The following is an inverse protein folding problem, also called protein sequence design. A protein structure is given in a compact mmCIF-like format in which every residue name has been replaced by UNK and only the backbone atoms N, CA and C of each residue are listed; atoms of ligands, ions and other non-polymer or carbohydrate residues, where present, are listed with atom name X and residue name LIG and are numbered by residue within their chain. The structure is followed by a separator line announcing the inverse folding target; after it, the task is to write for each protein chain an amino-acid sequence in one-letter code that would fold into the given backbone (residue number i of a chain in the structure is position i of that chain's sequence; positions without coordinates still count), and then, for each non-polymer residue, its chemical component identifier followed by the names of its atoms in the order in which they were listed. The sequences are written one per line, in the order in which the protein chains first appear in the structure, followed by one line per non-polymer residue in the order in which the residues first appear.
data_IF_926973215027
#
_entry.id   IF_926973215027
#
_cell.length_a   1.000
_cell.length_b   1.000
_cell.length_c   1.000
_cell.angle_alpha   90.00
_cell.angle_beta   90.00
_cell.angle_gamma   90.00
#
_symmetry.space_group_name_H-M   'P 1'
#
loop_
_entity.id
_entity.type
_entity.pdbx_description
1 polymer ?
#
# COMPACT_ATOMS: atom_id res chain seq x y z
N UNK A 1 -26.75 -1.94 -15.32
CA UNK A 1 -25.77 -1.80 -13.99
C UNK A 1 -24.51 -2.53 -14.32
N UNK A 2 -23.18 -2.39 -14.80
CA UNK A 2 -21.95 -3.24 -14.54
C UNK A 2 -21.73 -3.07 -13.53
N UNK A 3 -22.00 -4.09 -12.50
CA UNK A 3 -21.44 -4.44 -11.17
C UNK A 3 -20.04 -5.27 -11.51
N UNK A 4 -19.16 -4.48 -11.00
CA UNK A 4 -17.80 -5.14 -10.99
C UNK A 4 -17.77 -6.73 -10.35
N UNK A 5 -17.07 -7.75 -10.90
CA UNK A 5 -17.22 -8.61 -9.99
C UNK A 5 -16.63 -8.82 -8.41
N UNK A 6 -17.95 -9.59 -7.65
CA UNK A 6 -17.67 -9.48 -6.30
C UNK A 6 -16.12 -9.62 -5.63
N UNK A 7 -15.37 -10.20 -6.18
CA UNK A 7 -14.03 -10.99 -6.07
C UNK A 7 -13.04 -9.65 -5.78
N UNK A 8 -13.01 -8.73 -7.16
CA UNK A 8 -12.62 -7.52 -6.94
C UNK A 8 -12.42 -6.38 -6.41
N UNK A 9 -13.70 -6.06 -5.75
CA UNK A 9 -14.25 -5.26 -4.16
C UNK A 9 -13.57 -6.18 -3.29
N UNK A 10 -13.42 -7.16 -3.16
CA UNK A 10 -13.24 -7.85 -1.91
C UNK A 10 -11.80 -7.51 -1.78
N UNK A 11 -10.65 -7.80 -2.82
CA UNK A 11 -8.81 -7.25 -3.16
C UNK A 11 -9.04 -6.28 -3.05
N UNK A 12 -9.92 -5.04 -3.21
CA UNK A 12 -9.63 -3.76 -3.07
C UNK A 12 -9.61 -3.33 -1.87
N UNK A 13 -10.59 -3.92 -1.36
CA UNK A 13 -11.11 -3.24 0.39
C UNK A 13 -10.07 -4.08 0.73
N UNK A 14 -9.56 -5.16 0.92
CA UNK A 14 -8.37 -5.69 1.82
C UNK A 14 -7.51 -4.76 1.79
N UNK A 15 -7.07 -4.17 0.69
CA UNK A 15 -5.91 -3.42 0.09
C UNK A 15 -6.17 -2.03 1.31
N UNK A 16 -7.28 -1.72 0.85
CA UNK A 16 -7.57 -0.21 1.96
C UNK A 16 -7.82 -0.36 3.29
N UNK A 17 -8.29 -1.41 3.92
CA UNK A 17 -7.63 -1.68 5.25
C UNK A 17 -6.35 -2.08 5.54
N UNK A 18 -5.51 -2.62 4.79
CA UNK A 18 -3.91 -2.35 5.04
C UNK A 18 -3.71 -0.98 5.16
N UNK A 19 -4.30 0.05 4.38
CA UNK A 19 -3.63 1.39 4.18
C UNK A 19 -3.88 2.00 5.66
N UNK A 20 -5.38 1.79 5.73
CA UNK A 20 -6.01 2.33 6.70
C UNK A 20 -5.22 2.06 8.07
N UNK A 21 -4.98 1.00 8.35
CA UNK A 21 -3.96 0.75 9.96
C UNK A 21 -2.69 1.16 9.58
N UNK A 22 -2.06 1.14 8.48
CA UNK A 22 -0.82 2.13 8.26
C UNK A 22 -1.18 3.60 9.06
N UNK A 23 -2.08 3.86 8.05
CA UNK A 23 -2.12 5.59 8.30
C UNK A 23 -2.59 6.04 10.36
N UNK A 24 -3.69 5.16 10.57
CA UNK A 24 -3.65 4.91 12.11
C UNK A 24 -2.58 4.62 13.02
N UNK A 25 -1.84 3.67 12.41
CA UNK A 25 -0.41 3.59 13.24
C UNK A 25 0.48 4.49 13.05
N UNK A 26 0.62 5.07 12.24
CA UNK A 26 2.05 6.56 11.69
C UNK A 26 1.16 7.58 13.45
N UNK A 27 -0.15 7.99 13.28
CA UNK A 27 -0.49 9.04 14.17
C UNK A 27 -0.05 8.83 15.21
N UNK A 28 -0.50 7.59 15.77
CA UNK A 28 -0.73 6.83 17.17
C UNK A 28 0.91 6.64 17.69
N UNK A 29 1.93 5.81 16.79
CA UNK A 29 3.38 6.05 17.29
C UNK A 29 3.80 7.38 17.62
N UNK A 30 3.44 8.29 16.41
CA UNK A 30 4.21 9.42 16.65
C UNK A 30 3.45 10.52 17.94
N UNK A 31 2.47 10.57 18.36
CA UNK A 31 1.12 10.94 19.45
C UNK A 31 2.44 10.11 21.12
N UNK A 32 2.53 8.85 20.27
CA UNK A 32 3.12 8.45 21.94
C UNK A 32 4.38 8.75 21.89
N UNK A 33 4.89 8.79 21.21
CA UNK A 33 6.59 9.22 20.83
C UNK A 33 7.58 7.74 20.70
N UNK A 34 6.80 7.14 20.13
CA UNK A 34 7.24 5.58 20.05
C UNK A 34 8.75 5.54 18.60
N UNK A 35 9.14 5.91 18.43
CA UNK A 35 10.52 5.63 17.72
C UNK A 35 10.56 4.61 16.72
N UNK A 36 10.35 3.75 17.69
CA UNK A 36 10.83 2.40 17.36
C UNK A 36 9.66 1.78 16.72
N UNK A 37 8.50 2.05 16.78
CA UNK A 37 7.70 1.27 16.35
C UNK A 37 7.22 2.57 14.79
N UNK A 38 7.64 3.43 15.15
CA UNK A 38 7.93 4.14 13.54
C UNK A 38 8.44 3.59 12.41
N UNK A 39 10.10 3.27 13.28
CA UNK A 39 10.61 2.46 12.29
C UNK A 39 10.12 1.19 11.87
N UNK A 40 9.60 0.26 12.74
CA UNK A 40 8.91 -0.87 12.12
C UNK A 40 7.53 -0.64 11.24
N UNK A 41 6.50 0.52 11.15
CA UNK A 41 5.88 0.93 10.69
C UNK A 41 6.61 0.95 9.26
N UNK A 42 7.23 1.64 9.23
CA UNK A 42 7.87 2.35 8.06
C UNK A 42 7.96 0.61 7.14
N UNK A 43 8.76 -0.04 7.69
CA UNK A 43 8.88 -1.53 6.82
C UNK A 43 7.96 -2.10 6.79
N UNK A 44 6.55 -2.39 7.26
CA UNK A 44 5.45 -2.94 7.23
C UNK A 44 4.59 -2.70 5.87
N UNK A 45 4.89 -1.28 5.51
CA UNK A 45 4.71 -0.87 4.03
C UNK A 45 4.94 -1.80 3.25
N UNK A 46 6.07 -3.08 3.02
CA UNK A 46 6.17 -3.88 1.83
C UNK A 46 4.61 -4.83 1.85
N UNK A 47 3.78 -4.83 2.88
CA UNK A 47 2.52 -5.75 2.48
C UNK A 47 1.48 -4.95 1.78
N UNK A 48 2.16 -3.51 1.84
CA UNK A 48 0.97 -2.82 0.68
C UNK A 48 1.05 -2.90 -0.24
N UNK A 49 2.59 -3.34 -0.75
CA UNK A 49 3.50 -2.95 -1.98
C UNK A 49 2.84 -4.60 -2.47
N UNK A 50 3.05 -5.35 -2.10
CA UNK A 50 2.99 -7.22 -2.14
C UNK A 50 1.02 -6.95 -2.43
N UNK A 51 0.45 -6.55 -1.59
CA UNK A 51 -0.90 -6.80 -2.09
C UNK A 51 -1.27 -5.83 -3.63
N UNK A 52 -0.75 -4.67 -3.11
CA UNK A 52 -0.95 -3.85 -5.24
C UNK A 52 -0.58 -4.91 -6.36
N UNK A 53 0.38 -5.47 -5.97
CA UNK A 53 1.10 -6.35 -7.04
C UNK A 53 0.07 -7.31 -6.99
N UNK A 54 -0.36 -8.17 -6.33
CA UNK A 54 -1.60 -9.22 -6.55
C UNK A 54 -2.59 -8.77 -7.23
N UNK A 55 -3.08 -7.24 -6.33
CA UNK A 55 -4.79 -6.53 -7.00
C UNK A 55 -4.29 -6.28 -8.66
N UNK A 56 -3.10 -5.69 -8.96
CA UNK A 56 -2.71 -5.70 -10.39
C UNK A 56 -2.73 -6.69 -11.28
N UNK A 57 -2.06 -8.07 -10.76
CA UNK A 57 -1.91 -9.21 -11.31
C UNK A 57 -3.54 -9.69 -11.79
N UNK A 58 -4.49 -9.68 -10.73
CA UNK A 58 -5.43 -10.51 -10.74
C UNK A 58 -6.60 -9.48 -12.06
N UNK A 59 -6.44 -7.98 -11.77
CA UNK A 59 -7.15 -6.91 -12.83
C UNK A 59 -6.71 -6.91 -14.20
N UNK A 60 -5.30 -7.79 -14.55
CA UNK A 60 -5.22 -7.97 -16.00
C UNK A 60 -6.16 -9.30 -16.11
N UNK A 61 -5.58 -10.51 -15.70
CA UNK A 61 -6.38 -11.76 -15.85
C UNK A 61 -8.08 -11.41 -15.96
N UNK A 62 -8.62 -10.47 -15.77
CA UNK A 62 -10.27 -10.20 -15.61
C UNK A 62 -10.35 -9.48 -16.74
N UNK A 63 -9.27 -8.93 -17.20
CA UNK A 63 -9.04 -7.79 -18.52
C UNK A 63 -9.15 -9.08 -19.83
N UNK A 64 -8.40 -9.45 -19.37
CA UNK A 64 -7.91 -10.74 -20.70
C UNK A 64 -8.84 -12.07 -20.53
N UNK A 65 -9.75 -12.02 -19.59
CA UNK A 65 -10.71 -13.40 -19.71
C UNK A 65 -12.02 -12.58 -20.27
N UNK A 66 -12.37 -11.28 -20.39
CA UNK A 66 -13.31 -10.59 -21.19
C UNK A 66 -12.79 -8.99 -21.39
N UNK A 67 -12.30 -8.60 -22.75
CA UNK A 67 -12.28 -6.99 -22.98
C UNK A 67 -13.34 -5.75 -22.57
N UNK A 68 -14.46 -6.64 -22.00
CA UNK A 68 -15.56 -5.73 -21.94
C UNK A 68 -15.58 -5.03 -19.92
N UNK A 69 -14.29 -6.20 -19.95
CA UNK A 69 -13.87 -5.55 -18.04
C UNK A 69 -12.51 -4.68 -17.90
N UNK A 70 -12.11 -4.37 -19.63
CA UNK A 70 -10.87 -3.21 -19.24
C UNK A 70 -11.09 -1.67 -18.63
N UNK A 71 -12.62 -1.33 -19.38
CA UNK A 71 -12.71 0.21 -18.51
C UNK A 71 -13.08 0.21 -16.64
N UNK A 72 -13.79 -0.67 -16.63
CA UNK A 72 -13.93 -1.27 -15.05
C UNK A 72 -12.38 -1.27 -14.05
N UNK A 73 -11.93 -2.24 -14.91
CA UNK A 73 -11.03 -2.82 -14.16
C UNK A 73 -9.56 -1.83 -13.92
N UNK A 74 -9.36 -0.69 -15.28
CA UNK A 74 -8.78 0.40 -15.21
C UNK A 74 -8.79 1.80 -14.30
N UNK A 75 -10.16 1.88 -13.76
CA UNK A 75 -10.60 2.09 -12.67
C UNK A 75 -10.11 1.83 -11.53
N UNK A 76 -10.30 0.70 -11.34
CA UNK A 76 -9.93 -0.04 -9.85
C UNK A 76 -8.58 -0.75 -9.69
N UNK A 77 -7.52 0.00 -11.22
CA UNK A 77 -6.39 -0.09 -11.01
C UNK A 77 -5.76 1.07 -10.33
N UNK A 78 -6.60 2.29 -10.87
CA UNK A 78 -6.26 3.49 -10.29
C UNK A 78 -6.49 3.71 -9.09
N UNK A 79 -7.43 3.19 -8.68
CA UNK A 79 -8.12 2.78 -6.82
C UNK A 79 -7.27 2.25 -6.58
N UNK A 80 -6.37 1.09 -6.52
CA UNK A 80 -5.08 0.37 -6.15
C UNK A 80 -4.06 1.35 -5.84
N UNK A 81 -3.62 1.72 -6.86
CA UNK A 81 -2.63 2.55 -7.09
C UNK A 81 -2.83 3.77 -6.18
N UNK A 82 -3.51 4.80 -6.02
CA UNK A 82 -3.87 5.46 -5.10
C UNK A 82 -3.90 5.32 -3.51
N UNK A 83 -4.30 3.82 -3.30
CA UNK A 83 -3.86 3.22 -1.75
C UNK A 83 -2.46 3.21 -1.68
N UNK A 84 -1.37 2.40 -2.47
CA UNK A 84 -0.15 2.28 -2.55
C UNK A 84 0.80 3.66 -2.41
N UNK A 85 0.05 4.77 -3.09
CA UNK A 85 0.56 6.12 -2.81
C UNK A 85 0.36 6.64 -1.61
N UNK A 86 -0.66 6.11 -0.92
CA UNK A 86 -1.02 6.58 0.53
C UNK A 86 -0.17 6.18 1.72
N UNK A 87 0.11 4.63 1.08
CA UNK A 87 0.89 3.80 2.01
C UNK A 87 2.28 4.78 1.93
N UNK A 88 3.01 4.72 0.78
CA UNK A 88 4.07 5.58 0.40
C UNK A 88 4.27 6.77 1.62
N UNK A 89 3.10 7.53 1.60
CA UNK A 89 3.04 8.99 1.86
C UNK A 89 2.92 8.85 3.71
N UNK A 90 2.23 7.47 4.15
CA UNK A 90 2.45 7.15 5.36
C UNK A 90 3.75 6.77 5.87
N UNK A 91 4.87 6.34 4.52
CA UNK A 91 5.93 6.14 5.40
C UNK A 91 7.10 6.99 5.60
N UNK A 92 7.14 7.62 4.58
CA UNK A 92 7.89 9.31 4.69
C UNK A 92 7.24 10.08 5.71
N UNK A 93 5.83 10.05 6.48
CA UNK A 93 5.36 10.37 7.81
C UNK A 93 6.33 9.70 8.82
N UNK A 94 6.45 8.60 8.71
CA UNK A 94 6.56 7.77 9.76
C UNK A 94 8.29 8.21 9.64
N UNK A 95 9.15 8.20 8.67
CA UNK A 95 10.47 8.73 8.43
C UNK A 95 10.84 9.91 9.23
N UNK A 96 9.85 10.88 8.94
CA UNK A 96 10.21 12.31 9.18
C UNK A 96 9.72 12.29 10.98
N UNK A 97 8.73 11.56 11.11
CA UNK A 97 8.15 11.39 12.93
C UNK A 97 9.79 10.79 13.70
N UNK A 98 9.85 9.74 13.45
CA UNK A 98 11.46 9.56 13.50
C UNK A 98 12.63 10.38 13.91
N UNK A 99 12.67 11.09 12.54
CA UNK A 99 13.78 11.96 13.02
C UNK A 99 13.39 13.28 13.89
N UNK A 100 12.02 13.60 13.73
CA UNK A 100 11.53 14.61 14.93
C UNK A 100 11.64 14.19 16.18
N UNK A 101 11.75 12.69 16.52
CA UNK A 101 11.87 12.65 18.00
C UNK A 101 13.18 12.07 18.41
N UNK A 102 13.94 11.43 17.32
CA UNK A 102 15.71 11.13 17.93
C UNK A 102 16.20 11.91 17.16
N UNK A 103 16.46 12.96 16.54
CA UNK A 103 17.16 13.57 15.63
C UNK A 103 18.19 12.98 14.95
N UNK A 104 17.85 11.90 14.19
CA UNK A 104 18.54 10.61 13.41
C UNK A 104 17.84 10.54 12.86
N UNK A 105 18.01 10.42 11.21
CA UNK A 105 17.78 9.36 10.13
C UNK A 105 17.72 8.66 9.79
N UNK A 106 16.61 7.83 9.68
CA UNK A 106 16.77 6.59 9.42
C UNK A 106 17.22 6.00 7.76
N UNK A 107 17.83 4.95 7.31
CA UNK A 107 18.51 4.80 6.28
C UNK A 107 17.45 4.87 5.08
N UNK A 108 18.23 5.60 4.03
CA UNK A 108 17.57 5.85 2.58
C UNK A 108 17.10 4.43 1.98
N UNK A 109 17.56 3.27 2.35
CA UNK A 109 17.14 1.91 1.74
C UNK A 109 16.12 1.58 2.52
N UNK A 110 14.88 1.36 2.28
CA UNK A 110 14.17 0.28 3.41
C UNK A 110 14.80 -0.85 2.38
N UNK A 111 14.91 -2.35 3.01
CA UNK A 111 15.19 -3.41 2.71
C UNK A 111 13.83 -3.85 1.77
N UNK A 112 13.87 -3.81 0.56
CA UNK A 112 12.79 -4.10 -0.12
C UNK A 112 13.09 -5.69 -1.07
N UNK A 113 12.02 -6.40 -0.19
CA UNK A 113 12.55 -8.05 -0.97
C UNK A 113 11.70 -7.88 -2.45
N UNK A 114 12.08 -7.10 -3.04
CA UNK A 114 11.65 -6.96 -4.77
C UNK A 114 11.58 -7.45 -5.54
N UNK A 115 10.90 -8.56 -5.50
CA UNK A 115 10.39 -9.80 -6.26
C UNK A 115 9.44 -9.55 -7.44
N UNK A 116 9.82 -8.26 -7.98
CA UNK A 116 8.63 -7.63 -9.04
C UNK A 116 9.69 -7.56 -10.50
N UNK A 117 10.64 -7.48 -10.24
CA UNK A 117 11.44 -6.51 -11.23
C UNK A 117 12.26 -7.61 -12.48
N UNK A 118 12.01 -8.93 -11.95
CA UNK A 118 12.46 -10.38 -12.62
C UNK A 118 11.29 -11.49 -12.84
N UNK A 119 10.35 -10.45 -14.23
CA UNK A 119 9.69 -11.72 -14.72
C UNK A 119 8.91 -11.55 -15.64
#
# INVERSE_FOLDING_TARGET
VSTAPRDLTHSIDSMAQLVLIQVQGVIQEYTVGDATALAKLRNDDERIDVKYTSVFRELLTYMMEDPRNITACTHLLFCAKNLERIGDHVTNIAENAYYVLTGTQLPANRPKQDETAMS
#
